data_IF_513396405604
#
_entry.id   IF_513396405604
#
_cell.length_a   1.000
_cell.length_b   1.000
_cell.length_c   1.000
_cell.angle_alpha   90.00
_cell.angle_beta   90.00
_cell.angle_gamma   90.00
#
_symmetry.space_group_name_H-M   'P 1'
#
loop_
_entity.id
_entity.type
_entity.pdbx_description
1 polymer ?
#
# COMPACT_ATOMS: atom_id res chain seq x y z
N UNK A 1 -2.75 -16.33 11.69
CA UNK A 1 -3.28 -16.85 11.06
C UNK A 1 -4.96 -16.57 11.07
N UNK A 2 -5.41 -15.95 11.92
CA UNK A 2 -6.80 -14.77 11.58
C UNK A 2 -6.86 -13.71 11.47
N UNK A 3 -5.53 -13.12 11.70
CA UNK A 3 -5.56 -11.36 11.44
C UNK A 3 -4.34 -11.39 10.06
N UNK A 4 -3.92 -12.49 9.63
CA UNK A 4 -3.62 -12.23 8.41
C UNK A 4 -4.92 -13.04 6.99
N UNK A 5 -5.88 -13.58 7.71
CA UNK A 5 -7.02 -13.92 6.67
C UNK A 5 -8.15 -12.98 6.55
N UNK A 6 -8.21 -11.99 7.22
CA UNK A 6 -8.85 -10.56 6.88
C UNK A 6 -7.48 -9.72 6.27
N UNK A 7 -6.47 -8.75 6.46
CA UNK A 7 -5.47 -8.51 5.88
C UNK A 7 -5.21 -9.44 4.34
N UNK A 8 -5.30 -10.73 4.19
CA UNK A 8 -5.23 -11.31 3.06
C UNK A 8 -6.88 -10.65 2.05
N UNK A 9 -8.23 -10.90 2.75
CA UNK A 9 -9.32 -10.88 2.51
C UNK A 9 -9.35 -9.20 1.93
N UNK A 10 -8.69 -8.31 2.51
CA UNK A 10 -8.52 -6.66 2.19
C UNK A 10 -7.68 -6.53 1.47
N UNK A 11 -6.48 -7.07 1.04
CA UNK A 11 -5.40 -6.93 -0.15
C UNK A 11 -5.68 -8.12 -1.02
N UNK A 12 -6.89 -9.07 -0.90
CA UNK A 12 -7.56 -9.56 -2.31
C UNK A 12 -6.27 -10.84 -2.35
N UNK A 13 -6.33 -11.37 -3.39
CA UNK A 13 -5.52 -12.32 -4.05
C UNK A 13 -4.38 -11.21 -4.86
N UNK A 14 -4.10 -10.39 -4.26
CA UNK A 14 -2.94 -9.35 -4.78
C UNK A 14 -1.69 -9.97 -4.12
N UNK A 15 -1.21 -11.17 -5.59
CA UNK A 15 -0.04 -11.79 -5.71
C UNK A 15 1.61 -11.09 -5.86
N UNK A 16 1.97 -11.04 -5.44
CA UNK A 16 3.47 -10.58 -5.70
C UNK A 16 4.86 -11.77 -6.12
N UNK A 17 4.86 -12.22 -5.68
CA UNK A 17 6.11 -13.70 -5.93
C UNK A 17 5.98 -14.26 -7.08
N UNK A 18 4.69 -14.74 -7.55
CA UNK A 18 4.03 -15.08 -9.04
C UNK A 18 4.09 -14.46 -10.17
N UNK A 19 3.91 -13.24 -9.63
CA UNK A 19 3.19 -12.06 -10.87
C UNK A 19 4.17 -10.73 -10.92
N UNK A 20 5.64 -11.20 -10.74
CA UNK A 20 6.93 -9.64 -10.91
C UNK A 20 7.46 -10.24 -12.13
N UNK A 21 7.52 -8.76 -12.65
CA UNK A 21 7.95 -9.08 -14.06
C UNK A 21 8.99 -8.14 -14.35
N UNK A 22 10.32 -8.09 -14.83
CA UNK A 22 11.45 -6.99 -14.83
C UNK A 22 10.50 -5.72 -15.50
N UNK A 23 11.10 -4.63 -15.29
CA UNK A 23 10.51 -3.42 -15.90
C UNK A 23 11.16 -3.00 -17.37
N UNK A 24 12.19 -3.82 -17.57
CA UNK A 24 12.45 -3.44 -19.14
C UNK A 24 11.46 -4.62 -20.20
N UNK A 25 11.36 -5.70 -19.19
CA UNK A 25 10.02 -6.56 -20.26
C UNK A 25 8.82 -6.12 -20.45
N UNK A 26 8.10 -5.71 -18.36
CA UNK A 26 7.00 -5.28 -18.40
C UNK A 26 6.90 -4.07 -19.46
N UNK A 27 7.41 -3.15 -19.85
CA UNK A 27 7.53 -2.16 -20.69
C UNK A 27 7.12 -2.28 -22.17
N UNK A 28 8.06 -3.17 -22.70
CA UNK A 28 7.90 -3.57 -23.97
C UNK A 28 7.00 -4.96 -24.31
N UNK A 29 6.07 -5.25 -23.43
CA UNK A 29 4.83 -6.13 -23.14
C UNK A 29 3.77 -5.28 -23.20
N UNK A 30 3.59 -4.06 -22.04
CA UNK A 30 2.29 -3.16 -22.34
C UNK A 30 2.73 -3.09 -23.35
N UNK A 31 3.35 -1.75 -24.06
CA UNK A 31 3.80 -1.48 -25.48
C UNK A 31 2.67 -2.57 -26.34
N UNK A 32 3.41 -3.55 -26.73
CA UNK A 32 3.07 -4.59 -27.29
C UNK A 32 1.44 -4.98 -27.28
N UNK A 33 0.91 -5.03 -25.77
CA UNK A 33 -0.22 -5.19 -25.46
C UNK A 33 -1.68 -4.24 -25.62
N UNK A 34 -0.56 -2.95 -25.98
CA UNK A 34 -1.59 -1.93 -26.68
C UNK A 34 -1.93 -1.89 -27.74
N UNK A 35 -0.47 -2.43 -28.78
CA UNK A 35 -0.89 -3.00 -30.21
C UNK A 35 -1.71 -4.17 -30.53
N UNK A 36 -2.12 -4.90 -29.62
CA UNK A 36 -3.04 -6.06 -29.28
C UNK A 36 -4.40 -5.77 -29.11
N UNK A 37 -4.26 -4.70 -28.36
CA UNK A 37 -5.99 -4.04 -28.52
C UNK A 37 -6.37 -2.92 -28.82
N UNK A 38 -5.61 -2.99 -30.68
CA UNK A 38 -5.91 -1.89 -31.78
C UNK A 38 -6.10 -0.83 -31.73
N UNK A 39 -4.60 -0.58 -30.54
CA UNK A 39 -3.85 0.91 -30.54
C UNK A 39 -2.88 1.05 -31.78
N UNK A 40 -2.56 2.29 -32.11
CA UNK A 40 -1.77 2.64 -33.48
C UNK A 40 -0.45 2.62 -33.10
N UNK A 41 0.71 1.91 -33.63
CA UNK A 41 2.18 2.53 -33.38
C UNK A 41 1.90 3.89 -34.10
N UNK A 42 3.10 4.35 -32.74
CA UNK A 42 3.79 5.80 -33.08
C UNK A 42 2.37 6.91 -32.76
N UNK A 43 1.30 6.77 -32.32
CA UNK A 43 -0.03 7.53 -32.14
C UNK A 43 -0.41 7.34 -30.48
N UNK A 44 0.36 6.43 -29.81
CA UNK A 44 0.07 6.05 -28.52
C UNK A 44 0.62 7.12 -27.51
N UNK A 45 -0.48 7.90 -26.88
CA UNK A 45 0.64 9.00 -25.83
C UNK A 45 0.42 8.46 -24.56
N UNK A 46 2.43 7.78 -23.90
CA UNK A 46 1.66 7.44 -22.79
C UNK A 46 1.51 8.13 -21.69
N UNK A 47 1.35 7.93 -20.15
CA UNK A 47 1.12 8.82 -19.15
C UNK A 47 1.29 7.67 -18.34
N UNK A 48 2.10 8.83 -17.13
CA UNK A 48 2.34 8.19 -15.72
C UNK A 48 1.64 8.39 -14.67
N UNK A 49 1.69 7.93 -13.68
CA UNK A 49 0.83 8.32 -12.43
C UNK A 49 2.16 7.67 -11.31
N UNK A 50 3.12 7.89 -11.02
CA UNK A 50 4.28 7.60 -9.88
C UNK A 50 4.90 8.72 -9.03
N UNK A 51 4.88 7.93 -7.99
CA UNK A 51 5.84 8.92 -6.81
C UNK A 51 6.86 9.91 -7.58
N UNK A 52 7.21 10.92 -7.51
CA UNK A 52 8.21 12.21 -7.15
C UNK A 52 9.65 11.18 -7.19
N UNK A 53 10.04 10.38 -6.33
CA UNK A 53 11.22 9.92 -5.97
C UNK A 53 12.19 9.45 -6.96
N UNK A 54 13.41 9.57 -6.93
CA UNK A 54 14.49 9.23 -7.77
C UNK A 54 14.34 8.02 -8.50
N UNK A 55 14.18 7.37 -7.84
CA UNK A 55 13.72 5.17 -8.32
C UNK A 55 12.99 5.23 -9.14
N UNK A 56 11.98 6.53 -9.21
CA UNK A 56 11.18 6.35 -10.03
C UNK A 56 11.54 6.69 -11.53
N UNK A 57 12.77 6.89 -11.45
CA UNK A 57 13.43 7.62 -12.87
C UNK A 57 13.45 6.67 -14.12
N UNK A 58 14.08 5.54 -13.74
CA UNK A 58 14.37 4.16 -14.45
C UNK A 58 12.85 4.08 -15.38
N UNK A 59 12.10 3.70 -14.47
CA UNK A 59 10.50 3.61 -15.20
C UNK A 59 10.11 4.28 -15.99
N UNK A 60 10.58 5.56 -16.23
CA UNK A 60 9.94 6.82 -16.87
C UNK A 60 10.75 6.87 -18.21
N UNK A 61 12.32 6.16 -18.37
CA UNK A 61 12.92 6.50 -19.17
C UNK A 61 12.27 5.16 -20.03
N UNK A 62 12.39 4.20 -19.65
CA UNK A 62 11.71 2.88 -20.10
C UNK A 62 10.47 3.04 -20.75
N UNK A 63 9.67 4.16 -20.53
CA UNK A 63 8.39 4.14 -20.88
C UNK A 63 9.02 5.08 -22.06
N UNK A 64 9.57 6.01 -22.01
CA UNK A 64 9.80 6.96 -23.08
C UNK A 64 10.28 6.01 -24.34
N UNK A 65 11.69 5.52 -24.43
CA UNK A 65 12.03 4.59 -25.33
C UNK A 65 10.88 3.98 -25.77
N UNK A 66 10.12 3.23 -25.40
CA UNK A 66 9.17 2.37 -25.79
C UNK A 66 8.00 3.06 -26.84
N UNK A 67 7.27 3.70 -25.92
CA UNK A 67 6.54 5.02 -26.82
C UNK A 67 7.00 5.76 -27.60
N UNK A 68 8.21 6.50 -27.73
CA UNK A 68 8.72 6.98 -28.41
C UNK A 68 8.09 8.62 -28.23
N UNK A 69 7.35 8.64 -26.48
CA UNK A 69 7.19 9.78 -25.97
C UNK A 69 7.21 10.14 -25.03
N UNK A 70 7.58 10.90 -24.04
CA UNK A 70 8.24 11.40 -22.83
C UNK A 70 6.87 11.18 -21.94
N UNK A 71 6.18 10.11 -21.10
CA UNK A 71 4.85 10.12 -20.42
C UNK A 71 4.44 11.99 -19.88
N UNK A 72 3.30 12.13 -20.10
CA UNK A 72 2.59 13.01 -19.59
C UNK A 72 2.45 12.71 -17.88
N UNK A 73 2.87 13.79 -17.49
CA UNK A 73 2.76 13.24 -16.02
C UNK A 73 1.11 13.80 -15.39
N UNK A 74 0.73 12.64 -14.87
CA UNK A 74 -0.58 12.17 -13.78
C UNK A 74 -0.49 12.28 -12.81
N UNK A 75 1.16 12.24 -12.59
CA UNK A 75 1.54 11.73 -10.53
C UNK A 75 1.64 12.94 -10.19
N UNK A 76 1.07 12.18 -8.93
CA UNK A 76 1.13 12.97 -7.14
C UNK A 76 2.26 12.13 -6.13
N UNK A 77 2.72 12.82 -5.56
CA UNK A 77 3.57 12.06 -5.00
C UNK A 77 3.02 11.19 -3.51
N UNK A 78 3.69 9.67 -3.99
CA UNK A 78 2.51 8.20 -3.14
C UNK A 78 1.91 7.29 -4.24
N UNK A 79 2.56 7.67 -5.79
CA UNK A 79 1.59 6.95 -6.86
C UNK A 79 0.22 7.27 -6.57
N UNK A 80 -0.18 8.78 -6.32
CA UNK A 80 -1.58 9.24 -6.20
C UNK A 80 -1.73 9.52 -7.97
N UNK A 81 -3.44 9.70 -8.27
CA UNK A 81 -3.22 9.68 -9.72
C UNK A 81 -4.04 11.22 -9.69
N UNK A 82 -3.83 12.42 -10.13
CA UNK A 82 -4.52 13.63 -10.42
C UNK A 82 -5.28 13.91 -11.15
N UNK A 83 -6.49 13.31 -11.35
CA UNK A 83 -7.72 13.23 -12.38
C UNK A 83 -8.07 14.73 -12.66
N UNK A 84 -7.52 15.57 -11.86
CA UNK A 84 -8.06 16.60 -12.61
C UNK A 84 -7.02 17.16 -13.93
N UNK A 85 -6.49 16.08 -14.26
CA UNK A 85 -5.44 15.83 -15.59
C UNK A 85 -5.56 15.53 -16.56
N UNK A 86 -6.73 14.36 -16.56
CA UNK A 86 -7.41 13.44 -17.53
C UNK A 86 -7.87 14.15 -18.39
N UNK A 87 -8.63 15.35 -18.96
CA UNK A 87 -8.53 16.32 -20.11
C UNK A 87 -8.25 16.75 -20.62
N UNK A 88 -6.69 17.32 -20.10
CA UNK A 88 -5.63 17.86 -20.91
C UNK A 88 -4.97 16.74 -21.80
N UNK A 89 -4.71 15.34 -21.04
CA UNK A 89 -3.86 14.18 -21.81
C UNK A 89 -4.90 14.05 -22.38
N UNK A 90 -6.07 13.66 -22.74
CA UNK A 90 -7.09 13.20 -23.61
C UNK A 90 -6.49 13.85 -25.26
N UNK A 91 -6.12 14.71 -25.03
CA UNK A 91 -5.73 15.88 -26.21
C UNK A 91 -4.63 15.56 -27.16
N UNK A 92 -3.43 14.84 -26.61
CA UNK A 92 -2.24 14.91 -26.84
C UNK A 92 -2.13 13.55 -27.31
N UNK A 93 -3.06 12.62 -27.94
CA UNK A 93 -2.56 11.13 -28.44
C UNK A 93 -4.31 10.60 -29.71
N UNK A 94 -3.89 9.91 -30.30
CA UNK A 94 -4.81 9.37 -30.93
C UNK A 94 -5.32 8.19 -29.80
N UNK A 95 -4.30 7.53 -29.26
CA UNK A 95 -4.61 6.44 -28.37
C UNK A 95 -4.13 6.49 -27.27
N UNK A 96 -4.19 6.09 -26.07
CA UNK A 96 -4.07 6.73 -24.76
C UNK A 96 -3.21 5.71 -23.68
N UNK A 97 -2.21 5.29 -23.25
CA UNK A 97 -1.53 4.35 -21.93
C UNK A 97 -1.61 5.02 -20.56
N UNK A 98 -2.12 4.62 -19.92
CA UNK A 98 -2.11 5.04 -18.49
C UNK A 98 -1.83 4.22 -17.12
N UNK A 99 -0.49 4.66 -16.86
CA UNK A 99 0.63 3.63 -16.10
C UNK A 99 0.32 4.36 -14.43
N UNK A 100 -0.19 3.75 -13.73
CA UNK A 100 -0.11 4.14 -12.47
C UNK A 100 0.46 3.27 -11.41
N UNK A 101 0.78 3.20 -11.04
CA UNK A 101 1.89 2.48 -9.41
C UNK A 101 2.38 3.40 -8.08
N UNK A 102 1.89 2.40 -7.12
CA UNK A 102 2.52 3.04 -6.21
C UNK A 102 3.81 2.07 -6.37
N UNK A 103 4.64 2.74 -5.10
CA UNK A 103 6.44 2.12 -5.10
C UNK A 103 6.53 1.95 -3.73
N UNK A 104 7.62 0.57 -3.14
CA UNK A 104 8.56 0.26 -2.27
C UNK A 104 9.63 -0.22 -2.69
N UNK A 105 10.86 0.03 -1.58
CA UNK A 105 12.20 -0.09 -1.56
C UNK A 105 11.84 -1.38 -0.85
N UNK A 106 13.29 -2.27 -1.98
CA UNK A 106 13.42 -3.41 -0.96
C UNK A 106 14.89 -3.55 -0.92
N UNK A 107 15.19 -3.94 0.18
CA UNK A 107 16.43 -4.07 0.01
C UNK A 107 16.87 -5.57 0.32
N UNK A 108 18.32 -6.18 -0.61
CA UNK A 108 18.06 -7.42 -1.01
C UNK A 108 19.06 -7.84 0.12
N UNK A 109 19.67 -7.04 0.75
CA UNK A 109 21.02 -7.53 2.12
C UNK A 109 20.11 -8.36 3.13
N UNK A 110 18.85 -7.67 3.50
CA UNK A 110 18.44 -7.35 4.77
C UNK A 110 16.95 -7.79 4.38
N UNK A 111 16.59 -8.29 3.57
CA UNK A 111 15.34 -9.24 3.13
C UNK A 111 14.09 -8.27 3.65
N UNK A 112 14.27 -6.56 3.56
CA UNK A 112 13.19 -6.05 3.78
C UNK A 112 12.78 -4.89 3.23
N UNK A 113 11.47 -4.68 3.29
CA UNK A 113 10.41 -3.68 2.59
C UNK A 113 10.61 -2.56 2.84
N UNK A 114 10.28 -1.49 2.10
CA UNK A 114 10.85 0.24 2.83
C UNK A 114 11.98 0.82 2.63
N UNK A 115 12.73 0.51 2.25
CA UNK A 115 13.95 1.15 2.73
C UNK A 115 14.37 0.78 1.42
N UNK A 116 15.23 1.89 1.08
CA UNK A 116 16.45 1.98 -0.34
C UNK A 116 17.48 3.21 0.08
N UNK A 117 18.87 2.37 -0.53
CA UNK A 117 19.99 3.28 -0.49
C UNK A 117 19.46 4.44 -1.31
N UNK A 118 20.48 5.49 -0.81
CA UNK A 118 20.27 6.72 -1.61
C UNK A 118 21.64 6.56 -2.12
N UNK A 119 22.74 6.25 -2.98
CA UNK A 119 23.96 6.57 -3.64
C UNK A 119 24.33 7.48 -3.64
N UNK A 120 23.77 9.11 -3.73
CA UNK A 120 23.67 10.27 -3.79
C UNK A 120 24.08 10.88 -2.67
N UNK A 121 23.90 10.33 -1.57
CA UNK A 121 24.15 11.06 -0.02
C UNK A 121 25.76 10.68 0.51
N UNK A 122 25.92 11.47 0.97
CA UNK A 122 27.70 11.30 1.08
C UNK A 122 28.45 9.78 1.68
N UNK A 123 27.39 9.29 2.43
CA UNK A 123 27.55 8.12 3.21
C UNK A 123 26.80 6.89 2.67
N UNK A 124 25.73 7.34 1.49
CA UNK A 124 25.22 5.93 0.72
C UNK A 124 24.00 5.44 1.94
N UNK A 125 23.37 6.56 2.61
CA UNK A 125 22.28 6.22 3.96
C UNK A 125 21.31 5.58 3.28
N UNK A 126 20.43 4.59 3.96
CA UNK A 126 19.27 4.07 3.82
C UNK A 126 17.97 5.18 4.37
N UNK A 127 16.90 5.37 3.59
CA UNK A 127 15.65 5.83 3.92
C UNK A 127 14.98 5.03 3.28
N UNK A 128 13.62 5.55 3.72
CA UNK A 128 12.31 5.18 3.77
C UNK A 128 12.02 5.39 1.81
N UNK A 129 11.43 4.33 1.52
CA UNK A 129 11.23 4.39 -0.20
C UNK A 129 9.70 3.63 -0.14
N UNK A 130 8.63 4.21 -0.51
CA UNK A 130 7.94 5.62 -0.46
C UNK A 130 8.21 6.26 0.75
N UNK A 131 8.94 7.33 0.66
CA UNK A 131 9.01 8.38 1.39
C UNK A 131 7.74 9.10 2.04
N UNK A 132 6.79 9.24 1.04
CA UNK A 132 5.39 9.64 1.60
C UNK A 132 4.54 8.61 1.92
N UNK A 133 4.32 7.18 1.66
CA UNK A 133 4.00 6.21 2.37
C UNK A 133 4.51 6.06 3.90
N UNK A 134 5.37 6.05 3.81
CA UNK A 134 6.42 6.41 5.84
C UNK A 134 5.76 7.71 6.47
N UNK A 135 6.39 8.77 5.62
CA UNK A 135 5.44 9.78 6.45
C UNK A 135 4.34 9.62 6.76
N UNK A 136 3.26 9.09 6.32
CA UNK A 136 1.68 8.96 6.55
C UNK A 136 1.67 7.97 7.66
N UNK A 137 2.63 6.86 7.62
CA UNK A 137 2.54 5.58 8.79
C UNK A 137 2.94 5.78 10.30
N UNK A 138 3.92 7.26 9.58
CA UNK A 138 4.96 7.01 10.78
C UNK A 138 4.38 7.63 12.30
N UNK A 139 3.23 8.65 12.06
CA UNK A 139 2.33 9.05 13.93
C UNK A 139 1.20 7.35 14.10
N UNK A 140 0.86 6.70 13.03
CA UNK A 140 -0.03 5.68 13.32
C UNK A 140 0.94 4.20 14.16
N UNK A 141 2.10 4.03 13.49
CA UNK A 141 2.98 3.10 13.89
C UNK A 141 3.84 3.33 15.21
N UNK A 142 3.71 4.95 15.86
CA UNK A 142 4.52 5.60 16.83
C UNK A 142 3.17 4.81 18.18
N UNK A 143 1.41 5.32 17.77
CA UNK A 143 0.98 5.21 18.14
C UNK A 143 0.53 3.60 18.38
N UNK A 144 0.81 3.06 18.00
CA UNK A 144 0.49 1.25 17.56
C UNK A 144 1.43 1.03 19.13
N UNK A 145 2.88 1.31 18.15
CA UNK A 145 4.27 1.22 19.12
C UNK A 145 3.59 1.36 20.96
N UNK A 146 3.14 2.92 21.19
CA UNK A 146 2.47 2.91 22.57
C UNK A 146 1.99 1.81 23.10
N UNK A 147 0.68 1.99 22.34
CA UNK A 147 -0.03 1.04 22.78
C UNK A 147 0.45 -0.20 23.40
N UNK A 148 1.08 -1.18 22.38
CA UNK A 148 1.68 -2.30 22.16
C UNK A 148 2.85 -2.44 23.30
N UNK A 149 3.32 -1.34 23.71
CA UNK A 149 4.54 -1.74 25.12
C UNK A 149 3.66 -1.35 26.12
N UNK A 150 2.36 -0.43 26.62
CA UNK A 150 2.14 -0.13 27.51
C UNK A 150 0.68 -0.52 27.88
N UNK A 151 0.13 -1.71 27.08
CA UNK A 151 -0.62 -2.22 27.51
C UNK A 151 -0.08 -4.29 27.95
N UNK A 152 -0.39 -3.93 29.33
CA UNK A 152 0.33 -5.48 29.72
C UNK A 152 -0.31 -6.40 30.76
N UNK A 153 0.29 -7.80 29.85
CA UNK A 153 -0.65 -8.72 30.42
C UNK A 153 -0.02 -9.18 31.52
N UNK A 154 -0.50 -9.92 32.53
CA UNK A 154 -0.13 -11.03 34.01
C UNK A 154 -0.90 -11.93 34.67
N UNK A 155 -0.64 -12.62 35.54
CA UNK A 155 -1.40 -13.06 36.39
C UNK A 155 -0.92 -13.55 37.65
N UNK A 156 -1.97 -12.81 38.51
CA UNK A 156 -1.83 -13.28 39.90
C UNK A 156 -2.70 -14.58 40.25
N UNK A 157 -2.64 -14.77 42.09
CA UNK A 157 -3.87 -16.07 42.55
C UNK A 157 -4.84 -15.88 42.07
N UNK A 158 -5.68 -14.42 41.50
CA UNK A 158 -6.61 -13.97 41.66
C UNK A 158 -7.65 -14.42 39.96
N UNK A 159 -6.33 -14.47 39.27
CA UNK A 159 -6.30 -15.00 37.47
C UNK A 159 -5.78 -14.35 36.66
N UNK A 160 -6.00 -14.05 35.68
CA UNK A 160 -5.53 -13.27 34.67
C UNK A 160 -5.81 -11.40 34.46
N UNK A 161 -5.34 -11.19 34.63
CA UNK A 161 -5.47 -9.39 34.42
C UNK A 161 -4.52 -8.91 33.14
N UNK A 162 -5.32 -7.46 33.07
CA UNK A 162 -4.91 -6.54 31.87
C UNK A 162 -4.81 -5.63 32.85
N UNK A 163 -3.33 -4.29 32.53
CA UNK A 163 -3.42 -3.29 33.20
C UNK A 163 -2.89 -2.51 31.97
N UNK A 164 -3.58 -1.25 31.71
CA UNK A 164 -3.52 -0.51 30.41
C UNK A 164 -3.38 1.18 31.01
N UNK A 165 -2.61 1.48 30.42
CA UNK A 165 -2.29 3.28 30.35
C UNK A 165 -3.21 4.02 30.40
N UNK A 166 -3.29 4.94 31.30
CA UNK A 166 -4.60 6.10 31.29
C UNK A 166 -4.67 6.54 30.20
N UNK A 167 -3.60 7.16 29.38
CA UNK A 167 -3.54 7.54 27.96
C UNK A 167 -4.59 6.81 27.12
N UNK A 168 -4.56 5.45 26.93
CA UNK A 168 -5.41 4.72 26.24
C UNK A 168 -6.70 4.45 26.54
N UNK A 169 -7.40 4.94 27.63
CA UNK A 169 -8.25 5.19 28.50
C UNK A 169 -9.13 6.05 28.91
N UNK A 170 -8.38 7.34 27.63
CA UNK A 170 -8.73 8.19 27.97
C UNK A 170 -9.59 9.02 26.81
N UNK A 171 -11.11 9.07 26.87
CA UNK A 171 -11.55 9.55 25.33
C UNK A 171 -11.72 11.44 25.40
N UNK A 172 -10.42 12.12 26.05
CA UNK A 172 -10.05 13.42 26.31
C UNK A 172 -9.63 13.90 24.87
N UNK A 173 -8.60 12.82 23.84
CA UNK A 173 -8.05 13.17 22.74
C UNK A 173 -9.41 13.08 21.28
N UNK A 174 -9.08 13.89 20.78
CA UNK A 174 -9.44 13.91 19.64
C UNK A 174 -8.85 13.07 18.26
N UNK A 175 -7.56 12.67 18.43
CA UNK A 175 -7.31 11.83 17.75
C UNK A 175 -5.85 10.82 19.18
N UNK A 176 -5.96 9.76 18.07
CA UNK A 176 -5.17 8.84 18.99
C UNK A 176 -5.63 7.37 18.71
N UNK A 177 -4.71 6.26 19.09
CA UNK A 177 -5.48 4.86 19.27
C UNK A 177 -6.16 4.52 20.07
N UNK A 178 -7.36 4.10 19.68
CA UNK A 178 -8.04 4.01 20.46
C UNK A 178 -8.56 2.52 20.69
N UNK A 179 -8.60 1.76 22.47
CA UNK A 179 -8.55 0.41 22.83
C UNK A 179 -10.06 -0.21 22.94
N UNK A 180 -10.32 -0.89 22.08
CA UNK A 180 -11.75 -1.62 21.86
C UNK A 180 -11.79 -2.50 23.49
N UNK A 181 -12.14 -1.70 24.47
CA UNK A 181 -11.72 -2.66 25.65
C UNK A 181 -13.16 -3.72 25.91
N UNK A 182 -13.90 -4.06 25.26
CA UNK A 182 -15.13 -5.06 25.06
C UNK A 182 -14.18 -5.88 24.53
N UNK A 183 -13.50 -6.35 23.61
CA UNK A 183 -12.81 -7.48 23.17
C UNK A 183 -11.96 -7.72 24.06
N UNK A 184 -11.30 -7.12 25.03
CA UNK A 184 -10.01 -7.24 26.10
C UNK A 184 -10.54 -7.83 27.58
N UNK A 185 -11.26 -7.28 28.30
CA UNK A 185 -11.72 -7.21 29.61
C UNK A 185 -13.23 -7.60 29.49
N UNK A 186 -13.10 -8.09 31.00
CA UNK A 186 -14.55 -8.86 31.15
C UNK A 186 -15.63 -7.66 31.39
N UNK A 187 -16.61 -8.23 30.94
CA UNK A 187 -18.15 -7.89 30.86
C UNK A 187 -19.08 -8.01 31.41
N UNK A 188 -20.02 -7.62 32.50
CA UNK A 188 -20.69 -8.20 33.12
C UNK A 188 -22.50 -8.15 31.89
N UNK A 189 -22.61 -9.87 31.54
CA UNK A 189 -23.46 -10.04 30.72
C UNK A 189 -25.08 -9.54 31.17
N UNK A 190 -24.87 -9.50 32.49
CA UNK A 190 -26.71 -9.16 32.95
C UNK A 190 -27.18 -7.42 32.58
N UNK A 191 -25.92 -6.57 33.13
CA UNK A 191 -26.00 -5.82 33.06
C UNK A 191 -25.65 -4.56 31.52
N UNK A 192 -24.87 -5.20 30.55
CA UNK A 192 -24.26 -4.94 29.53
C UNK A 192 -23.24 -4.22 30.02
N UNK A 193 -22.48 -3.84 31.15
CA UNK A 193 -21.55 -2.77 31.77
C UNK A 193 -20.59 -3.77 31.82
N UNK A 194 -19.26 -2.54 31.50
CA UNK A 194 -18.11 -3.21 31.62
C UNK A 194 -18.21 -3.47 33.28
N UNK A 195 -16.83 -4.12 33.53
CA UNK A 195 -16.80 -4.20 34.80
C UNK A 195 -15.77 -3.22 35.55
N UNK A 196 -15.85 -2.39 36.40
CA UNK A 196 -15.37 -1.75 37.00
C UNK A 196 -13.78 -2.31 36.88
N UNK A 197 -13.06 -1.50 37.19
CA UNK A 197 -11.37 -1.48 37.49
C UNK A 197 -11.24 -1.93 38.65
N UNK A 198 -10.49 -3.45 38.58
CA UNK A 198 -10.10 -4.23 40.03
C UNK A 198 -9.30 -3.08 41.03
N UNK A 199 -8.12 -2.29 39.93
CA UNK A 199 -7.24 -1.68 40.67
C UNK A 199 -7.20 -0.24 39.83
N UNK A 200 -7.20 0.68 40.19
CA UNK A 200 -6.81 2.15 39.84
C UNK A 200 -5.25 2.81 40.47
N UNK A 201 -4.53 2.67 39.81
CA UNK A 201 -3.06 3.43 39.63
C UNK A 201 -3.09 4.45 39.27
N UNK A 202 -1.90 4.84 39.40
CA UNK A 202 -1.12 6.43 39.69
C UNK A 202 -1.49 6.53 37.59
N UNK A 203 -1.20 6.10 36.67
CA UNK A 203 -0.75 6.64 35.25
C UNK A 203 -1.66 4.79 34.60
N UNK A 204 -2.63 4.17 35.23
CA UNK A 204 -3.23 2.91 34.60
C UNK A 204 -4.30 2.29 35.08
N UNK A 205 -4.98 1.40 34.69
CA UNK A 205 -6.32 0.65 35.51
C UNK A 205 -5.85 -0.55 35.10
N UNK A 206 -6.12 -1.54 36.04
CA UNK A 206 -6.07 -3.26 36.23
C UNK A 206 -7.29 -3.32 35.91
N UNK A 207 -7.56 -4.53 34.82
CA UNK A 207 -9.08 -5.11 34.69
C UNK A 207 -9.04 -6.29 35.10
N UNK A 208 -9.76 -7.38 34.87
CA UNK A 208 -9.54 -9.13 35.01
C UNK A 208 -10.08 -8.84 32.89
N UNK A 209 -9.41 -10.04 32.45
CA UNK A 209 -9.49 -10.50 31.18
C UNK A 209 -10.43 -11.21 30.72
N UNK A 210 -11.50 -11.01 29.57
CA UNK A 210 -12.62 -10.97 28.88
C UNK A 210 -12.28 -12.86 28.85
N UNK A 211 -13.01 -13.66 28.94
CA UNK A 211 -13.25 -14.73 28.72
C UNK A 211 -12.40 -15.38 27.28
N UNK A 212 -13.21 -14.21 26.36
CA UNK A 212 -12.60 -15.02 24.56
C UNK A 212 -11.21 -14.19 24.45
N UNK A 213 -10.85 -13.44 25.19
CA UNK A 213 -9.48 -12.81 25.19
C UNK A 213 -8.39 -13.78 25.49
N UNK A 214 -8.62 -14.38 26.13
CA UNK A 214 -8.02 -15.23 27.51
C UNK A 214 -7.78 -16.47 25.94
N UNK A 215 -9.39 -16.96 25.51
CA UNK A 215 -8.94 -18.05 24.87
C UNK A 215 -8.38 -17.94 23.07
N UNK A 216 -8.22 -16.47 22.70
CA UNK A 216 -7.71 -16.18 21.74
C UNK A 216 -5.72 -16.08 21.98
N UNK A 217 -5.49 -15.67 23.26
CA UNK A 217 -4.18 -15.88 23.87
C UNK A 217 -3.99 -17.40 23.68
N UNK A 218 -4.63 -18.10 24.62
CA UNK A 218 -4.21 -19.66 24.77
C UNK A 218 -4.17 -20.38 23.37
N UNK A 219 -4.70 -19.93 22.23
CA UNK A 219 -4.54 -20.46 20.55
C UNK A 219 -3.28 -20.24 20.07
N UNK A 220 -2.57 -19.20 21.26
CA UNK A 220 -1.09 -18.71 20.42
C UNK A 220 -0.02 -19.10 21.62
N UNK A 221 -0.81 -20.13 22.31
CA UNK A 221 0.11 -20.53 23.40
C UNK A 221 1.13 -19.56 24.06
N UNK A 222 0.25 -18.27 24.51
CA UNK A 222 0.22 -17.15 25.34
C UNK A 222 0.75 -17.80 26.59
N UNK A 223 1.84 -17.72 27.19
CA UNK A 223 2.05 -17.97 28.93
C UNK A 223 1.61 -16.86 29.70
N UNK A 224 1.20 -16.58 30.77
CA UNK A 224 0.39 -15.94 31.58
C UNK A 224 1.85 -15.77 32.40
N UNK A 225 2.61 -14.49 32.35
CA UNK A 225 3.68 -14.40 32.95
C UNK A 225 3.24 -13.50 34.27
N UNK A 226 4.09 -14.03 36.03
CA UNK A 226 3.56 -13.57 37.18
C UNK A 226 3.91 -11.89 37.06
N UNK A 227 4.91 -11.88 36.27
CA UNK A 227 5.66 -10.39 36.60
C UNK A 227 4.48 -9.45 34.88
N UNK A 228 4.12 -8.15 35.31
CA UNK A 228 3.39 -7.67 33.60
C UNK A 228 4.60 -7.63 32.95
N UNK A 229 3.95 -8.19 31.51
CA UNK A 229 4.37 -8.10 30.24
C UNK A 229 3.60 -7.49 29.06
N UNK A 230 4.25 -6.15 28.24
CA UNK A 230 3.68 -5.97 27.35
C UNK A 230 3.14 -6.77 26.49
N UNK A 231 1.71 -6.73 26.00
CA UNK A 231 0.83 -7.20 24.92
C UNK A 231 1.44 -7.56 23.10
N UNK A 232 2.75 -6.28 22.88
CA UNK A 232 3.57 -7.04 21.95
C UNK A 232 2.26 -7.45 20.84
N UNK A 233 3.16 -7.87 19.89
CA UNK A 233 2.26 -8.72 18.93
C UNK A 233 0.94 -9.33 18.83
N UNK A 234 0.39 -9.26 20.60
CA UNK A 234 -1.23 -9.93 20.39
C UNK A 234 -2.05 -8.55 20.21
N UNK A 235 -1.29 -7.56 20.37
CA UNK A 235 -2.49 -6.59 20.04
C UNK A 235 -2.69 -6.10 18.69
N UNK A 236 -3.88 -7.66 18.12
CA UNK A 236 -4.23 -7.69 17.07
C UNK A 236 -5.23 -6.43 16.27
N UNK A 237 -5.69 -5.91 15.24
CA UNK A 237 -6.32 -4.76 14.68
C UNK A 237 -7.42 -5.02 14.99
N UNK A 238 -8.64 -5.84 15.31
CA UNK A 238 -9.68 -5.27 15.76
C UNK A 238 -9.63 -5.48 17.29
N UNK A 239 -8.52 -4.86 17.95
CA UNK A 239 -8.63 -4.63 19.28
C UNK A 239 -8.67 -2.91 19.52
N UNK A 240 -8.42 -2.75 18.27
CA UNK A 240 -8.29 -1.11 18.51
C UNK A 240 -8.79 -0.52 17.43
N UNK A 241 -8.88 1.33 17.34
CA UNK A 241 -9.00 1.95 16.53
C UNK A 241 -8.28 2.93 15.99
N UNK A 242 -8.16 3.71 15.37
CA UNK A 242 -7.51 5.25 14.74
C UNK A 242 -8.47 6.07 15.13
N UNK A 243 -8.50 7.15 15.91
CA UNK A 243 -8.87 8.51 15.11
C UNK A 243 -7.84 9.24 14.92
N UNK A 244 -8.46 9.73 13.69
CA UNK A 244 -7.70 11.04 12.98
C UNK A 244 -8.33 11.89 12.38
N UNK A 245 -8.35 13.08 11.88
CA UNK A 245 -8.68 14.34 11.09
C UNK A 245 -7.51 14.86 9.76
N UNK A 246 -8.24 13.84 8.92
CA UNK A 246 -7.40 13.82 7.61
C UNK A 246 -8.18 14.78 6.72
N UNK A 247 -7.23 15.71 6.79
CA UNK A 247 -7.99 16.77 5.51
C UNK A 247 -7.78 16.33 3.87
N UNK A 248 -8.48 17.01 3.32
CA UNK A 248 -8.93 16.44 1.89
C UNK A 248 -7.77 16.39 1.10
N UNK A 249 -6.48 17.31 1.60
CA UNK A 249 -5.23 17.32 0.55
C UNK A 249 -4.23 15.66 0.81
N UNK A 250 -4.79 15.00 1.86
CA UNK A 250 -3.90 14.12 1.96
C UNK A 250 -4.41 12.57 1.48
N UNK A 251 -4.34 12.40 0.34
CA UNK A 251 -5.29 11.41 -0.61
C UNK A 251 -4.40 9.72 -0.46
N UNK A 252 -3.22 9.94 -0.64
CA UNK A 252 -2.54 8.56 0.12
C UNK A 252 -3.22 8.11 1.77
N UNK A 253 -2.95 9.31 2.91
CA UNK A 253 -3.70 8.77 4.06
C UNK A 253 -4.87 7.94 3.64
N UNK A 254 -5.88 8.87 3.26
CA UNK A 254 -7.43 8.77 3.11
C UNK A 254 -7.54 7.21 2.72
N UNK A 255 -6.32 6.78 1.54
CA UNK A 255 -6.72 5.64 0.92
C UNK A 255 -6.32 4.50 1.75
N UNK A 256 -5.83 4.61 2.48
CA UNK A 256 -4.72 3.54 3.52
C UNK A 256 -5.69 3.40 4.93
N UNK A 257 -6.51 4.66 5.28
CA UNK A 257 -6.69 4.98 6.63
C UNK A 257 -7.80 3.89 6.81
N UNK A 258 -8.79 3.65 6.13
CA UNK A 258 -9.75 2.19 6.55
C UNK A 258 -8.85 1.11 7.00
N UNK A 259 -7.60 1.13 7.04
CA UNK A 259 -7.00 -0.43 6.85
C UNK A 259 -5.89 -0.23 7.50
N UNK A 260 -5.09 1.30 8.26
CA UNK A 260 -4.46 1.17 9.12
C UNK A 260 -4.41 0.01 10.59
N UNK A 261 -5.53 -0.02 10.61
CA UNK A 261 -4.95 -0.87 11.97
C UNK A 261 -4.27 -2.40 11.74
N UNK A 262 -5.23 -2.73 10.27
CA UNK A 262 -3.92 -4.03 9.49
C UNK A 262 -2.42 -3.82 9.05
N UNK A 263 -2.18 -2.50 8.90
CA UNK A 263 -0.67 -2.00 8.28
C UNK A 263 0.12 -2.26 9.38
N UNK A 264 -0.60 -1.30 10.35
CA UNK A 264 0.56 -1.31 11.32
C UNK A 264 0.79 -2.49 12.49
N UNK A 265 -0.01 -3.65 12.32
CA UNK A 265 -0.10 -5.03 12.79
C UNK A 265 0.57 -6.22 11.92
N UNK A 266 0.73 -5.36 10.87
CA UNK A 266 1.89 -6.51 9.17
C UNK A 266 3.29 -6.56 10.07
N UNK A 267 3.88 -7.68 9.38
CA UNK A 267 5.30 -7.55 9.29
C UNK A 267 6.02 -6.54 8.20
N UNK A 268 5.48 -6.04 7.33
CA UNK A 268 5.53 -5.63 6.29
C UNK A 268 4.97 -3.99 6.24
N UNK A 269 4.88 -3.66 7.27
CA UNK A 269 3.71 -2.24 7.12
C UNK A 269 4.14 -1.31 5.57
N UNK A 270 4.68 -0.83 5.52
CA UNK A 270 5.43 -0.23 4.16
C UNK A 270 4.59 -0.59 3.07
N UNK A 271 5.17 -2.16 2.65
CA UNK A 271 4.88 -3.02 1.94
C UNK A 271 3.15 -3.25 1.64
N UNK A 272 2.71 -3.35 3.01
CA UNK A 272 1.26 -3.78 2.89
C UNK A 272 -0.09 -2.14 2.73
N UNK A 273 1.19 -0.97 2.96
CA UNK A 273 0.21 0.38 2.37
C UNK A 273 0.29 0.79 1.02
N UNK A 274 1.58 0.36 0.57
CA UNK A 274 1.79 0.25 -0.88
C UNK A 274 0.74 -0.68 -1.54
N UNK A 275 0.51 -1.73 -1.49
CA UNK A 275 -0.94 -2.76 -1.96
C UNK A 275 -2.02 -2.16 -1.78
N UNK A 276 -2.58 -2.03 -0.65
CA UNK A 276 -3.43 -0.84 -0.60
C UNK A 276 -3.70 0.06 -1.09
N UNK A 277 -2.73 1.26 -1.33
CA UNK A 277 -2.96 2.35 -1.94
C UNK A 277 -2.71 2.05 -3.85
N UNK A 278 -2.61 0.71 -4.12
CA UNK A 278 -2.64 0.43 -5.36
C UNK A 278 -4.66 0.41 -5.97
N UNK A 279 -4.56 -0.63 -4.85
CA UNK A 279 -6.26 -1.01 -4.71
C UNK A 279 -7.23 -0.39 -5.20
N UNK A 280 -7.01 0.84 -3.94
CA UNK A 280 -7.88 2.37 -3.62
C UNK A 280 -7.54 2.90 -4.77
N UNK A 281 -6.43 3.65 -5.17
CA UNK A 281 -6.09 4.44 -6.40
C UNK A 281 -6.75 4.27 -7.35
N UNK A 282 -6.27 2.54 -7.91
CA UNK A 282 -7.05 2.03 -9.09
C UNK A 282 -8.43 1.98 -9.44
N UNK A 283 -9.40 1.95 -8.18
CA UNK A 283 -10.86 1.93 -7.93
C UNK A 283 -11.06 3.88 -8.14
N UNK A 284 -10.20 4.55 -7.54
CA UNK A 284 -10.58 6.03 -7.94
C UNK A 284 -10.28 6.76 -9.05
N UNK A 285 -9.08 6.40 -9.82
CA UNK A 285 -8.65 6.41 -11.01
C UNK A 285 -9.72 6.08 -12.26
N UNK A 286 -9.74 4.84 -12.08
CA UNK A 286 -10.76 4.08 -13.37
C UNK A 286 -12.50 4.94 -12.50
N UNK A 287 -12.67 5.06 -11.90
CA UNK A 287 -13.74 5.66 -11.62
C UNK A 287 -13.81 7.05 -12.67
N UNK A 288 -12.84 7.84 -12.03
CA UNK A 288 -12.61 8.72 -12.45
C UNK A 288 -12.55 9.22 -14.20
N UNK A 289 -11.66 8.24 -14.72
CA UNK A 289 -11.58 8.04 -16.09
C UNK A 289 -12.76 7.63 -16.59
N UNK A 290 -14.12 6.82 -16.43
CA UNK A 290 -15.07 6.58 -17.04
C UNK A 290 -15.60 7.60 -17.14
N UNK A 291 -15.59 8.82 -15.88
CA UNK A 291 -16.54 9.73 -16.20
C UNK A 291 -16.00 10.86 -16.68
N UNK A 292 -14.79 11.24 -17.54
CA UNK A 292 -14.43 11.97 -18.31
C UNK A 292 -14.75 11.66 -19.45
N UNK A 293 -15.59 13.19 -19.96
CA UNK A 293 -15.97 13.24 -21.30
C UNK A 293 -14.81 12.91 -22.46
N UNK A 294 -13.94 13.69 -22.25
CA UNK A 294 -12.92 13.72 -23.09
C UNK A 294 -12.63 12.65 -23.33
N UNK A 295 -12.51 11.31 -22.93
CA UNK A 295 -12.13 9.98 -23.31
C UNK A 295 -12.64 9.62 -24.07
N UNK A 296 -13.80 9.69 -24.01
CA UNK A 296 -15.12 8.95 -24.54
C UNK A 296 -14.87 8.96 -26.54
N UNK A 297 -15.19 7.45 -27.08
CA UNK A 297 -14.73 7.83 -28.39
C UNK A 297 -12.91 7.52 -28.42
N UNK A 298 -12.19 7.42 -27.78
CA UNK A 298 -10.76 6.67 -27.86
C UNK A 298 -10.36 5.82 -26.90
N UNK A 299 -9.75 5.12 -27.81
CA UNK A 299 -8.54 3.76 -26.90
C UNK A 299 -7.90 3.94 -25.74
N UNK A 300 -8.03 3.58 -24.45
CA UNK A 300 -7.25 4.27 -23.39
C UNK A 300 -7.01 2.71 -22.86
N UNK A 301 -5.93 2.73 -22.51
CA UNK A 301 -5.58 1.39 -21.64
C UNK A 301 -5.48 1.76 -20.33
N UNK A 302 -5.72 1.64 -19.74
CA UNK A 302 -5.18 2.26 -17.64
C UNK A 302 -4.95 1.25 -17.06
N UNK A 303 -3.60 1.08 -16.83
CA UNK A 303 -2.73 -0.29 -15.73
C UNK A 303 -2.49 0.23 -14.77
N UNK A 304 -2.36 -0.19 -13.20
CA UNK A 304 -2.19 -0.41 -12.17
C UNK A 304 -1.25 -1.04 -11.69
N UNK A 305 -0.67 -0.91 -10.71
CA UNK A 305 0.59 -2.34 -10.11
C UNK A 305 1.61 -1.56 -8.92
N UNK A 306 2.40 -2.58 -8.72
CA UNK A 306 3.27 -2.07 -7.69
C UNK A 306 4.66 -2.16 -8.62
N UNK A 307 5.60 -0.61 -8.09
CA UNK A 307 6.86 -1.05 -8.32
C UNK A 307 7.72 -1.21 -7.18
N UNK A 308 8.20 -2.63 -7.32
CA UNK A 308 9.37 -2.66 -6.59
C UNK A 308 11.14 -1.94 -7.02
N UNK A 309 11.74 -1.22 -6.38
CA UNK A 309 12.77 -0.42 -6.27
C UNK A 309 13.86 -1.23 -5.29
N UNK A 310 14.32 -2.27 -6.01
CA UNK A 310 15.38 -2.67 -5.34
C UNK A 310 16.78 -1.72 -5.30
N UNK A 311 17.07 -1.99 -3.57
CA UNK A 311 18.05 -1.15 -3.71
C UNK A 311 19.25 -1.26 -4.27
N UNK A 312 20.03 -0.24 -5.04
CA UNK A 312 20.84 -0.88 -5.59
C UNK A 312 22.55 -1.08 -4.78
N UNK A 313 23.23 -2.08 -5.07
CA UNK A 313 24.92 -1.82 -4.78
C UNK A 313 25.79 -0.80 -5.24
N UNK A 314 27.09 -1.07 -4.99
CA UNK A 314 27.74 -0.06 -5.17
C UNK A 314 28.37 -0.67 -7.12
N UNK A 315 27.77 -1.61 -7.39
CA UNK A 315 28.38 -2.38 -8.59
C UNK A 315 27.47 -1.72 -9.81
N UNK A 316 26.25 -1.08 -10.07
CA UNK A 316 25.32 -0.96 -10.96
C UNK A 316 25.11 0.66 -10.64
N UNK A 317 25.18 1.34 -11.88
CA UNK A 317 24.67 2.48 -11.95
C UNK A 317 23.34 2.95 -11.50
N UNK A 318 22.65 2.26 -11.97
CA UNK A 318 20.91 2.63 -12.11
C UNK A 318 20.81 1.09 -11.27
N UNK A 319 19.76 1.85 -10.48
CA UNK A 319 18.66 0.86 -9.52
C UNK A 319 17.94 -0.05 -10.69
N UNK A 320 17.86 -1.38 -10.14
CA UNK A 320 16.73 -2.38 -10.74
C UNK A 320 15.26 -1.85 -10.23
N UNK A 321 14.45 -2.07 -11.21
CA UNK A 321 12.77 -1.85 -10.81
C UNK A 321 12.28 -2.43 -11.26
N UNK A 322 11.06 -3.62 -10.50
CA UNK A 322 10.39 -4.59 -10.83
C UNK A 322 8.52 -4.13 -10.90
N UNK A 323 8.21 -4.77 -11.82
CA UNK A 323 6.16 -4.29 -11.69
C UNK A 323 5.76 -5.24 -11.53
N UNK A 324 4.72 -5.38 -10.60
CA UNK A 324 3.86 -6.33 -10.46
C UNK A 324 2.32 -5.60 -10.56
N UNK A 325 1.92 -6.41 -11.64
CA UNK A 325 0.56 -5.72 -12.05
C UNK A 325 -0.68 -6.01 -10.86
N UNK A 326 -1.78 -4.82 -10.94
CA UNK A 326 -3.03 -5.58 -9.89
C UNK A 326 -3.84 -5.76 -11.01
N UNK A 327 -4.72 -4.36 -11.63
CA UNK A 327 -5.20 -4.62 -12.56
C UNK A 327 -5.15 -3.57 -14.19
N UNK A 328 -6.13 -3.92 -14.66
CA UNK A 328 -6.15 -3.25 -16.22
C UNK A 328 -7.82 -2.84 -16.19
N UNK A 329 -7.76 -1.03 -16.75
CA UNK A 329 -9.17 -1.07 -17.45
C UNK A 329 -8.84 -0.66 -19.08
N UNK A 330 -9.41 -1.35 -19.82
CA UNK A 330 -9.23 -1.28 -21.30
C UNK A 330 -10.68 -0.52 -21.99
N UNK A 331 -10.39 0.41 -22.73
CA UNK A 331 -11.80 0.97 -23.48
C UNK A 331 -11.13 1.06 -24.88
N UNK A 332 -11.91 0.98 -25.97
CA UNK A 332 -11.90 0.52 -27.05
C UNK A 332 -12.68 2.45 -27.85
N UNK A 333 -12.55 2.50 -28.49
CA UNK A 333 -13.22 3.75 -29.54
C UNK A 333 -14.48 4.27 -29.95
N UNK A 334 -14.68 2.22 -29.79
CA UNK A 334 -16.61 2.18 -29.94
C UNK A 334 -17.48 1.93 -28.69
N UNK A 335 -16.49 2.42 -27.61
CA UNK A 335 -17.24 2.40 -26.42
C UNK A 335 -17.77 1.44 -25.79
N UNK A 336 -16.79 -0.24 -26.01
CA UNK A 336 -16.77 -1.28 -25.25
C UNK A 336 -15.53 -1.12 -24.39
N UNK A 337 -15.84 -1.79 -23.09
CA UNK A 337 -14.42 -1.77 -22.56
C UNK A 337 -14.53 -2.88 -21.55
N UNK A 338 -13.42 -3.42 -20.93
CA UNK A 338 -13.91 -4.52 -19.83
C UNK A 338 -12.35 -4.34 -18.63
N UNK A 339 -12.54 -4.93 -17.74
CA UNK A 339 -11.64 -4.76 -16.64
C UNK A 339 -10.57 -6.10 -16.79
N UNK A 340 -9.24 -6.38 -16.64
CA UNK A 340 -8.20 -7.11 -16.26
C UNK A 340 -8.41 -7.41 -14.91
N UNK A 341 -8.66 -8.44 -14.44
CA UNK A 341 -7.59 -8.73 -12.86
C UNK A 341 -6.36 -8.75 -12.76
N UNK A 342 -5.82 -9.33 -11.98
CA UNK A 342 -4.43 -9.55 -11.87
C UNK A 342 -3.69 -10.15 -12.91
N UNK A 343 -4.62 -12.06 -12.46
CA UNK A 343 -4.37 -12.89 -13.44
C UNK A 343 -4.42 -13.14 -14.81
N UNK A 344 -5.25 -12.55 -15.36
CA UNK A 344 -5.78 -12.32 -16.67
C UNK A 344 -5.12 -11.04 -17.20
N UNK A 345 -4.49 -9.88 -16.67
CA UNK A 345 -3.93 -8.51 -16.87
C UNK A 345 -2.42 -9.79 -17.18
N UNK A 346 -1.75 -10.22 -16.00
CA UNK A 346 -0.66 -11.03 -15.98
C UNK A 346 -0.37 -11.66 -17.17
N UNK A 347 -1.23 -12.89 -17.54
CA UNK A 347 -1.25 -13.58 -18.92
C UNK A 347 -1.13 -12.92 -20.13
N UNK A 348 -1.79 -11.96 -19.99
CA UNK A 348 -2.30 -11.21 -21.75
C UNK A 348 -0.68 -10.87 -21.79
N UNK A 349 -0.41 -9.76 -20.73
CA UNK A 349 1.30 -9.13 -20.72
C UNK A 349 2.66 -10.32 -20.97
N UNK A 350 2.11 -11.80 -20.50
CA UNK A 350 3.27 -12.88 -20.79
C UNK A 350 3.37 -13.29 -21.78
N UNK A 351 2.04 -13.20 -22.60
CA UNK A 351 1.84 -13.60 -24.39
C UNK A 351 2.02 -12.88 -24.99
N UNK A 352 2.39 -11.17 -24.93
CA UNK A 352 3.03 -10.41 -25.72
C UNK A 352 4.31 -10.54 -26.03
N UNK A 353 5.17 -10.01 -26.64
CA UNK A 353 6.10 -9.95 -26.79
C UNK A 353 7.16 -9.39 -25.67
N UNK A 354 8.41 -9.41 -25.35
CA UNK A 354 9.70 -8.62 -24.09
C UNK A 354 10.18 -7.75 -25.26
N UNK A 355 9.99 -8.21 -26.77
CA UNK A 355 11.21 -7.10 -27.60
C UNK A 355 10.02 -6.59 -28.34
N UNK A 356 10.59 -5.17 -28.40
CA UNK A 356 9.48 -4.03 -28.99
C UNK A 356 9.99 -3.18 -30.28
N UNK A 357 9.86 -3.79 -31.49
CA UNK A 357 10.52 -3.40 -32.73
C UNK A 357 10.85 -2.19 -32.82
N UNK A 358 9.54 -1.28 -32.04
CA UNK A 358 9.41 0.25 -32.32
C UNK A 358 9.89 1.43 -31.04
N UNK A 359 11.10 0.66 -30.82
CA UNK A 359 11.35 1.24 -29.57
C UNK A 359 12.42 2.01 -30.44
N UNK A 360 12.43 3.52 -29.58
CA UNK A 360 13.49 4.35 -29.87
C UNK A 360 15.10 4.25 -29.50
N UNK A 361 16.20 4.70 -29.85
CA UNK A 361 17.67 4.68 -29.70
C UNK A 361 17.15 6.08 -28.36
N UNK A 362 17.69 5.79 -27.36
CA UNK A 362 17.69 7.19 -26.90
C UNK A 362 19.13 8.05 -27.16
N UNK A 363 20.18 7.26 -27.72
CA UNK A 363 21.41 8.04 -28.69
C UNK A 363 21.36 8.46 -29.61
N UNK A 364 19.82 8.51 -30.27
CA UNK A 364 19.66 8.93 -31.43
C UNK A 364 18.35 10.04 -31.43
N UNK A 365 18.12 10.66 -30.43
CA UNK A 365 17.21 11.66 -30.12
C UNK A 365 18.42 12.89 -29.96
N UNK A 366 18.19 13.51 -31.01
CA UNK A 366 19.15 14.51 -31.59
C UNK A 366 18.46 15.84 -30.78
#
# INVERSE_FOLDING_TARGET
>A
MISNLRLRSILGNFEIEEKIIDYHSFIARFYNFCLEEGMTAGKIVPSRAFCSDESQGLPIILISKHFGAFPFDHGLVGGVMATSRHSPHAHHGQDLAIIQASHVGYDTSTETFGIYRRLQTSNQEFSPNCGMIDHTLEWYLNEYKFASKNILLHRTEEGSFVTIDNQLLSQKYDEGLFINLRSIIEFEELTKEMTKSVQVLSTSKRYRVSKNFKAYLRERNFLWPKKPRAIGKYLKPNLFEYKRNIDNTHQVEKNIYPFIPWIVTSSEPMLSAAEINIQVEFDRGYRSIVREESYHGRNLIYISGLNIDYSPDNEHSFAQTQFVPWAAYVQHANGEHTILEQDELFNRLMQCSAVNPDQVSLDSIA
#
